data_IF_617377045618
#
_entry.id   IF_617377045618
#
_cell.length_a   1.000
_cell.length_b   1.000
_cell.length_c   1.000
_cell.angle_alpha   90.00
_cell.angle_beta   90.00
_cell.angle_gamma   90.00
#
_symmetry.space_group_name_H-M   'P 1'
#
loop_
_entity.id
_entity.type
_entity.pdbx_description
1 polymer ?
#
# COMPACT_ATOMS: atom_id res chain seq x y z
N UNK A 1 -25.96 24.76 28.95
CA UNK A 1 -25.52 24.23 27.22
C UNK A 1 -26.56 24.22 26.59
N UNK A 2 -26.39 24.47 24.93
CA UNK A 2 -27.53 24.29 24.12
C UNK A 2 -27.04 22.74 23.58
N UNK A 3 -28.50 22.29 24.24
CA UNK A 3 -28.33 21.07 23.72
C UNK A 3 -27.89 20.53 22.06
N UNK A 4 -26.56 20.03 21.68
CA UNK A 4 -26.18 19.86 20.95
C UNK A 4 -26.83 18.79 20.03
N UNK A 5 -27.72 18.92 18.49
CA UNK A 5 -28.21 18.37 17.82
C UNK A 5 -27.54 17.05 17.44
N UNK A 6 -27.90 16.02 17.50
CA UNK A 6 -27.94 14.51 17.12
C UNK A 6 -26.98 14.25 15.55
N UNK A 7 -25.39 14.07 15.58
CA UNK A 7 -25.07 13.91 14.15
C UNK A 7 -26.08 13.12 13.56
N UNK A 8 -26.85 12.68 13.67
CA UNK A 8 -27.58 12.10 12.33
C UNK A 8 -28.76 13.22 11.39
N UNK A 9 -28.53 14.28 12.26
CA UNK A 9 -29.62 15.59 11.90
C UNK A 9 -28.95 15.96 10.76
N UNK A 10 -27.93 15.83 10.52
CA UNK A 10 -26.77 16.89 9.63
C UNK A 10 -26.31 15.76 8.41
N UNK A 11 -26.55 14.59 8.16
CA UNK A 11 -26.20 13.91 7.15
C UNK A 11 -26.84 13.79 5.87
N UNK A 12 -28.41 13.74 6.43
CA UNK A 12 -28.74 14.31 5.38
C UNK A 12 -28.81 15.93 4.48
N UNK A 13 -28.15 16.66 5.12
CA UNK A 13 -27.68 18.40 4.62
C UNK A 13 -27.06 18.23 3.48
N UNK A 14 -27.06 19.00 2.49
CA UNK A 14 -26.60 19.18 1.50
C UNK A 14 -24.94 19.56 1.57
N UNK A 15 -24.23 19.00 0.96
CA UNK A 15 -23.01 18.56 0.54
C UNK A 15 -22.30 18.77 -1.04
N UNK A 16 -20.91 19.04 -1.25
CA UNK A 16 -20.63 19.53 -2.40
C UNK A 16 -18.87 18.68 -2.79
N UNK A 17 -18.74 17.94 -3.56
CA UNK A 17 -18.10 17.89 -4.45
C UNK A 17 -17.54 18.81 -5.01
N UNK A 18 -16.06 19.66 -4.71
CA UNK A 18 -15.85 20.87 -5.20
C UNK A 18 -14.79 20.57 -6.03
N UNK A 19 -15.00 21.37 -7.29
CA UNK A 19 -14.35 21.53 -8.53
C UNK A 19 -12.96 21.36 -7.96
N UNK A 20 -12.30 22.38 -7.47
CA UNK A 20 -11.19 22.93 -6.72
C UNK A 20 -10.47 21.35 -6.47
N UNK A 21 -10.77 20.37 -6.25
CA UNK A 21 -10.26 19.46 -5.88
C UNK A 21 -10.01 18.27 -6.96
N UNK A 22 -10.49 19.11 -8.48
CA UNK A 22 -10.00 18.13 -9.53
C UNK A 22 -8.74 17.88 -10.07
N UNK A 23 -8.05 18.83 -9.68
CA UNK A 23 -6.30 18.90 -10.02
C UNK A 23 -5.73 17.87 -9.16
N UNK A 24 -5.98 17.78 -7.83
CA UNK A 24 -5.42 17.15 -6.94
C UNK A 24 -6.00 15.85 -7.28
N UNK A 25 -7.72 15.43 -7.92
CA UNK A 25 -7.88 13.93 -8.37
C UNK A 25 -7.29 13.50 -9.29
N UNK A 26 -6.72 14.57 -10.97
CA UNK A 26 -6.29 14.29 -11.69
C UNK A 26 -5.24 13.40 -11.35
N UNK A 27 -4.06 14.29 -11.01
CA UNK A 27 -2.80 13.96 -10.39
C UNK A 27 -2.32 12.70 -9.34
N UNK A 28 -3.27 12.40 -8.71
CA UNK A 28 -3.48 11.08 -8.01
C UNK A 28 -3.99 10.32 -8.54
N UNK A 29 -5.29 10.24 -9.70
CA UNK A 29 -5.75 9.26 -10.36
C UNK A 29 -4.45 8.72 -11.14
N UNK A 30 -4.00 9.45 -11.91
CA UNK A 30 -2.23 9.05 -12.59
C UNK A 30 -1.75 8.26 -12.09
N UNK A 31 -0.95 8.39 -10.60
CA UNK A 31 -0.52 8.09 -9.78
C UNK A 31 -0.49 6.74 -9.41
N UNK A 32 -1.89 6.90 -9.14
CA UNK A 32 -2.83 5.04 -8.93
C UNK A 32 -2.65 4.34 -10.07
N UNK A 33 -2.98 4.66 -11.19
CA UNK A 33 -2.72 4.00 -12.02
C UNK A 33 -1.86 3.55 -12.95
N UNK A 34 -0.78 3.95 -12.53
CA UNK A 34 0.92 4.21 -13.02
C UNK A 34 1.32 3.07 -12.03
N UNK A 35 0.53 2.72 -10.60
CA UNK A 35 0.84 1.93 -9.12
C UNK A 35 0.52 0.86 -9.73
N UNK A 36 -0.30 0.72 -10.62
CA UNK A 36 -0.70 -0.77 -11.25
C UNK A 36 -0.66 -1.14 -12.16
N UNK A 37 0.62 -0.40 -12.64
CA UNK A 37 1.84 -1.10 -13.56
C UNK A 37 2.76 -2.53 -13.33
N UNK A 38 2.87 -2.37 -11.93
CA UNK A 38 3.57 -3.61 -11.10
C UNK A 38 2.86 -4.62 -11.24
N UNK A 39 1.38 -4.76 -10.86
CA UNK A 39 0.62 -5.13 -10.45
C UNK A 39 -0.12 -6.66 -11.85
N UNK A 40 0.07 -5.88 -12.72
CA UNK A 40 0.09 -6.39 -13.94
C UNK A 40 0.81 -6.76 -15.01
N UNK A 41 2.09 -6.29 -14.43
CA UNK A 41 3.71 -7.52 -14.86
C UNK A 41 3.64 -8.52 -13.88
N UNK A 42 2.77 -8.52 -12.30
CA UNK A 42 2.86 -9.83 -12.08
C UNK A 42 1.62 -10.83 -12.37
N UNK A 43 0.88 -10.48 -13.26
CA UNK A 43 -0.33 -11.51 -13.76
C UNK A 43 0.18 -12.00 -14.96
N UNK A 44 1.11 -10.99 -15.71
CA UNK A 44 1.79 -11.43 -16.71
C UNK A 44 2.70 -12.35 -16.67
N UNK A 45 3.65 -12.40 -15.38
CA UNK A 45 4.33 -12.89 -15.06
C UNK A 45 3.76 -14.39 -14.37
N UNK A 46 2.79 -14.41 -13.28
CA UNK A 46 1.81 -15.36 -13.19
C UNK A 46 1.42 -16.19 -14.46
N UNK A 47 0.96 -15.63 -15.34
CA UNK A 47 0.21 -16.60 -16.47
C UNK A 47 1.49 -16.85 -17.62
N UNK A 48 2.69 -16.33 -17.92
CA UNK A 48 3.58 -16.99 -18.65
C UNK A 48 4.52 -18.51 -17.83
N UNK A 49 4.11 -18.26 -16.21
CA UNK A 49 4.94 -19.10 -15.51
C UNK A 49 3.97 -19.79 -14.24
N UNK A 50 3.10 -20.82 -14.32
CA UNK A 50 2.14 -20.76 -13.21
C UNK A 50 3.21 -21.35 -12.06
N UNK A 51 4.21 -21.95 -11.68
CA UNK A 51 4.92 -21.96 -10.68
C UNK A 51 5.16 -20.74 -9.57
N UNK A 52 5.21 -19.45 -10.62
CA UNK A 52 5.41 -18.57 -9.50
C UNK A 52 4.31 -18.07 -8.58
N UNK A 53 2.74 -18.26 -8.80
CA UNK A 53 1.68 -19.02 -8.21
C UNK A 53 1.85 -19.59 -6.63
N UNK A 54 2.61 -20.58 -7.34
CA UNK A 54 2.26 -21.76 -6.31
C UNK A 54 3.58 -21.55 -5.06
N UNK A 55 5.12 -20.76 -5.78
CA UNK A 55 6.33 -20.18 -4.49
C UNK A 55 5.62 -18.93 -4.04
N UNK A 56 5.16 -17.74 -4.62
CA UNK A 56 4.96 -16.83 -3.98
C UNK A 56 3.42 -15.95 -3.38
N UNK A 57 2.57 -17.23 -3.65
CA UNK A 57 1.01 -17.06 -3.15
C UNK A 57 1.06 -16.54 -1.68
N UNK A 58 1.58 -17.24 -0.85
CA UNK A 58 1.18 -16.60 0.53
C UNK A 58 2.26 -14.78 1.16
N UNK A 59 3.20 -14.63 -0.03
CA UNK A 59 3.84 -13.11 -0.05
C UNK A 59 3.49 -12.27 -1.17
N UNK A 60 4.17 -12.33 -2.39
CA UNK A 60 4.33 -11.34 -3.25
C UNK A 60 2.63 -11.18 -4.00
N UNK A 61 1.95 -12.67 -4.48
CA UNK A 61 0.55 -12.59 -4.83
C UNK A 61 -0.67 -12.41 -3.69
N UNK A 62 -0.20 -12.64 -2.88
CA UNK A 62 -1.30 -11.96 -1.63
C UNK A 62 -1.06 -10.76 -1.16
N UNK A 63 -0.15 -10.04 -1.50
CA UNK A 63 0.49 -8.71 -1.13
C UNK A 63 -0.37 -7.92 -2.53
N UNK A 64 -0.07 -7.87 -3.37
CA UNK A 64 -0.73 -7.54 -4.38
C UNK A 64 -2.09 -7.52 -4.87
N UNK A 65 -2.62 -8.54 -4.85
CA UNK A 65 -4.04 -8.60 -4.49
C UNK A 65 -4.76 -8.22 -3.56
N UNK A 66 -4.36 -8.12 -2.18
CA UNK A 66 -5.23 -7.53 -1.33
C UNK A 66 -5.09 -5.75 -1.55
N UNK A 67 -3.17 -5.59 -2.06
CA UNK A 67 -3.51 -4.22 -2.68
C UNK A 67 -4.52 -3.51 -3.90
N UNK A 68 -4.52 -4.55 -4.88
CA UNK A 68 -5.06 -4.04 -6.12
C UNK A 68 -6.89 -3.91 -5.62
N UNK A 69 -7.49 -4.78 -4.96
CA UNK A 69 -8.52 -5.00 -4.99
C UNK A 69 -9.15 -3.98 -3.40
N UNK A 70 -8.31 -3.35 -2.56
CA UNK A 70 -8.56 -2.68 -1.83
C UNK A 70 -8.18 -1.17 -2.42
N UNK A 71 -7.03 -0.76 -2.92
CA UNK A 71 -6.96 0.64 -3.71
C UNK A 71 -7.71 0.86 -4.73
N UNK A 72 -8.64 -0.51 -5.75
CA UNK A 72 -9.18 -0.23 -6.71
C UNK A 72 -10.26 1.08 -6.53
N UNK A 73 -11.44 0.90 -5.80
CA UNK A 73 -12.18 1.55 -5.19
C UNK A 73 -11.61 3.02 -5.01
N UNK A 74 -11.04 3.32 -4.53
CA UNK A 74 -10.03 4.60 -4.15
C UNK A 74 -9.70 4.77 -5.48
N UNK A 75 -9.01 4.32 -6.45
CA UNK A 75 -8.30 4.97 -7.86
C UNK A 75 -10.11 5.45 -8.92
N UNK A 76 -10.95 3.86 -8.53
CA UNK A 76 -12.17 4.74 -9.29
C UNK A 76 -12.56 5.74 -8.66
N UNK A 77 -12.62 5.98 -7.57
CA UNK A 77 -13.24 7.69 -7.19
C UNK A 77 -12.62 8.74 -7.67
N UNK A 78 -11.22 8.58 -7.54
CA UNK A 78 -10.71 9.43 -7.66
C UNK A 78 -10.45 10.15 -9.19
N UNK A 79 -10.81 8.92 -10.06
CA UNK A 79 -10.26 9.18 -11.47
C UNK A 79 -12.45 9.48 -11.94
N UNK A 80 -13.00 9.28 -11.46
CA UNK A 80 -14.46 10.06 -11.16
C UNK A 80 -14.00 11.21 -10.94
N UNK A 81 -13.68 11.74 -9.96
CA UNK A 81 -13.61 12.71 -9.37
C UNK A 81 -12.47 14.01 -10.78
N UNK A 82 -11.53 13.30 -11.12
CA UNK A 82 -10.83 14.28 -11.96
C UNK A 82 -11.52 14.14 -13.54
N UNK A 83 -12.46 13.11 -14.33
CA UNK A 83 -13.21 13.29 -14.87
C UNK A 83 -14.55 14.02 -14.91
N UNK A 84 -15.06 13.57 -14.23
CA UNK A 84 -16.48 14.21 -14.27
C UNK A 84 -17.23 15.69 -13.26
N UNK A 85 -16.10 15.94 -12.45
CA UNK A 85 -16.57 16.82 -11.56
C UNK A 85 -15.43 18.18 -11.64
N UNK A 86 -16.29 19.00 -12.60
CA UNK A 86 -15.72 20.49 -13.57
C UNK A 86 -16.17 21.24 -12.58
N UNK A 87 -17.61 20.77 -12.17
CA UNK A 87 -18.33 22.02 -11.20
C UNK A 87 -18.54 21.45 -9.62
N UNK A 88 -19.27 22.64 -9.41
CA UNK A 88 -19.84 21.77 -7.98
C UNK A 88 -20.92 20.46 -8.24
N UNK A 89 -20.52 19.67 -7.87
CA UNK A 89 -21.72 18.37 -7.65
C UNK A 89 -22.19 18.26 -6.50
N UNK A 90 -23.72 18.71 -6.59
CA UNK A 90 -24.31 18.22 -4.47
C UNK A 90 -24.45 16.89 -4.43
N UNK A 91 -24.61 16.86 -3.49
CA UNK A 91 -24.66 15.37 -2.53
C UNK A 91 -25.03 15.66 -1.20
N UNK A 92 -25.07 14.90 -0.37
CA UNK A 92 -25.29 14.64 1.08
C UNK A 92 -23.77 14.69 1.60
N UNK A 93 -24.18 15.29 3.22
CA UNK A 93 -22.78 14.84 3.85
C UNK A 93 -22.59 13.62 4.11
N UNK A 94 -23.58 12.72 4.33
CA UNK A 94 -22.97 11.58 4.51
C UNK A 94 -22.67 10.74 2.95
N UNK A 95 -23.27 10.75 1.98
CA UNK A 95 -22.41 9.93 0.87
C UNK A 95 -21.11 10.17 0.65
N UNK A 96 -20.57 12.03 0.64
CA UNK A 96 -19.51 12.26 0.50
C UNK A 96 -18.40 11.82 1.66
N UNK A 97 -18.79 12.38 2.72
CA UNK A 97 -18.11 11.52 3.64
C UNK A 97 -17.40 9.84 3.47
N UNK A 98 -18.93 8.76 3.39
CA UNK A 98 -18.79 7.57 3.17
C UNK A 98 -18.47 7.15 1.36
N UNK A 99 -18.05 7.86 0.52
CA UNK A 99 -17.07 7.66 -0.15
C UNK A 99 -15.99 8.48 -0.06
N UNK A 100 -15.69 8.92 0.33
CA UNK A 100 -14.26 9.94 0.41
C UNK A 100 -13.07 8.84 1.53
N UNK A 101 -13.90 8.86 2.91
CA UNK A 101 -13.12 7.80 3.98
C UNK A 101 -13.07 6.44 3.40
N UNK A 102 -14.43 6.11 3.60
CA UNK A 102 -14.37 5.06 3.17
C UNK A 102 -13.40 4.33 2.41
N UNK A 103 -13.79 4.89 1.25
CA UNK A 103 -12.45 4.29 -0.01
C UNK A 103 -10.86 5.13 0.33
N UNK A 104 -10.66 5.99 0.81
CA UNK A 104 -9.11 5.98 1.74
C UNK A 104 -9.32 5.03 2.61
N UNK A 105 -9.81 4.32 3.62
CA UNK A 105 -9.83 3.61 4.54
C UNK A 105 -9.23 2.06 3.95
N UNK A 106 -10.14 1.85 2.94
CA UNK A 106 -9.53 0.90 2.18
C UNK A 106 -8.19 0.51 1.81
N UNK A 107 -7.99 1.94 1.23
CA UNK A 107 -6.89 2.20 0.66
C UNK A 107 -5.35 1.94 1.83
N UNK A 108 -5.86 2.10 2.95
CA UNK A 108 -4.58 2.35 4.25
C UNK A 108 -5.20 0.81 4.30
N UNK A 109 -5.68 0.23 4.63
CA UNK A 109 -5.59 -1.12 5.16
C UNK A 109 -5.06 -1.89 4.24
N UNK A 110 -5.39 -1.68 3.06
CA UNK A 110 -4.19 -2.83 2.27
C UNK A 110 -2.91 -2.96 2.13
N UNK A 111 -2.15 -1.54 2.86
CA UNK A 111 -1.25 -1.92 3.71
C UNK A 111 -0.77 -2.96 5.13
N UNK A 112 -1.72 -2.94 5.20
CA UNK A 112 -1.62 -3.85 6.68
C UNK A 112 -1.24 -5.54 6.06
N UNK A 113 -1.79 -5.86 4.42
CA UNK A 113 -1.39 -7.05 4.45
C UNK A 113 0.08 -7.45 4.80
N UNK A 114 0.97 -6.15 4.47
CA UNK A 114 2.98 -6.75 4.67
C UNK A 114 2.88 -7.24 6.00
N UNK A 115 2.24 -6.44 6.80
CA UNK A 115 2.01 -6.39 8.44
C UNK A 115 1.98 -8.13 8.53
N UNK A 116 0.67 -8.67 8.51
CA UNK A 116 0.61 -9.45 8.04
C UNK A 116 1.76 -11.17 7.31
N UNK A 117 1.90 -10.40 6.31
CA UNK A 117 2.85 -11.49 5.91
C UNK A 117 4.25 -11.04 6.72
N UNK A 118 4.59 -10.29 7.20
CA UNK A 118 5.98 -10.18 8.06
C UNK A 118 5.68 -10.84 9.51
N UNK A 119 4.50 -11.14 9.72
CA UNK A 119 4.25 -11.71 11.20
C UNK A 119 3.85 -13.53 10.74
N UNK A 120 3.61 -13.66 10.02
CA UNK A 120 3.24 -14.87 9.42
C UNK A 120 4.67 -15.13 9.06
N UNK A 121 5.61 -14.70 8.47
CA UNK A 121 6.84 -15.27 7.94
C UNK A 121 7.44 -15.26 9.74
N UNK A 122 7.72 -14.03 10.33
CA UNK A 122 8.83 -14.77 11.64
C UNK A 122 7.90 -15.95 12.22
N UNK A 123 6.75 -15.91 12.28
CA UNK A 123 6.54 -17.28 13.17
C UNK A 123 6.80 -18.61 11.94
N UNK A 124 6.87 -18.62 10.82
CA UNK A 124 7.14 -19.38 10.35
C UNK A 124 8.67 -19.85 10.17
N UNK A 125 9.65 -18.56 9.88
CA UNK A 125 11.19 -18.59 9.79
C UNK A 125 11.89 -19.02 11.22
N UNK A 126 11.44 -18.43 12.00
CA UNK A 126 11.95 -18.28 13.63
C UNK A 126 11.48 -18.59 14.59
N UNK A 127 9.89 -19.42 14.35
CA UNK A 127 8.94 -20.57 15.45
C UNK A 127 8.89 -21.51 14.62
N UNK A 128 9.38 -21.51 13.43
CA UNK A 128 9.43 -22.78 12.51
C UNK A 128 7.74 -23.36 12.41
N UNK A 129 6.59 -22.35 12.59
CA UNK A 129 5.43 -23.16 12.70
C UNK A 129 4.59 -22.98 11.52
N UNK A 130 3.98 -23.90 10.32
CA UNK A 130 3.52 -23.85 9.17
C UNK A 130 2.70 -22.61 8.99
N UNK A 131 2.49 -21.10 8.87
CA UNK A 131 1.70 -20.15 8.47
C UNK A 131 1.34 -20.48 6.85
N UNK A 132 0.56 -20.79 6.76
CA UNK A 132 -0.23 -21.03 5.33
C UNK A 132 -1.21 -19.37 5.26
N UNK A 133 -1.66 -19.73 3.78
CA UNK A 133 -1.99 -18.31 3.43
C UNK A 133 -3.44 -17.68 4.41
N UNK A 134 -4.27 -18.94 4.63
CA UNK A 134 -5.49 -18.54 5.44
C UNK A 134 -4.98 -17.66 6.98
N UNK A 135 -3.68 -18.13 7.68
CA UNK A 135 -3.18 -17.33 8.58
C UNK A 135 -2.52 -15.90 8.23
N UNK A 136 -2.26 -15.60 7.04
CA UNK A 136 -2.37 -14.09 6.84
C UNK A 136 -3.30 -13.46 6.10
N UNK A 137 -4.80 -13.97 6.37
CA UNK A 137 -5.98 -13.49 5.67
C UNK A 137 -6.33 -12.99 7.20
N UNK A 138 -6.29 -14.09 8.29
CA UNK A 138 -6.66 -13.87 9.75
C UNK A 138 -5.46 -12.63 10.38
N UNK A 139 -4.37 -12.59 10.28
CA UNK A 139 -3.78 -11.57 10.50
C UNK A 139 -3.87 -10.12 10.02
N UNK A 140 -3.98 -10.45 8.90
CA UNK A 140 -4.11 -9.02 7.95
C UNK A 140 -5.95 -8.22 8.29
N UNK A 141 -6.79 -9.40 8.97
CA UNK A 141 -7.92 -9.22 9.36
C UNK A 141 -7.98 -8.32 10.47
N UNK A 142 -7.36 -8.95 11.21
CA UNK A 142 -7.24 -8.60 12.74
C UNK A 142 -6.29 -7.16 13.29
N UNK A 143 -5.00 -6.99 11.77
CA UNK A 143 -4.26 -5.65 11.84
C UNK A 143 -5.24 -4.85 11.18
N UNK A 144 -6.61 -4.93 10.19
CA UNK A 144 -7.30 -3.82 10.01
C UNK A 144 -8.45 -3.95 10.89
N UNK A 145 -8.83 -4.66 11.18
CA UNK A 145 -9.94 -4.09 12.61
C UNK A 145 -10.23 -2.70 13.49
N UNK A 146 -8.88 -2.23 13.56
CA UNK A 146 -9.19 -1.06 14.49
C UNK A 146 -9.71 0.25 13.94
N UNK A 147 -9.10 -0.02 12.37
CA UNK A 147 -9.64 1.02 11.40
C UNK A 147 -10.39 1.10 10.50
N UNK A 148 -11.51 -0.12 10.43
CA UNK A 148 -12.65 -0.44 10.03
C UNK A 148 -13.43 0.05 11.15
N UNK A 149 -13.10 -0.39 12.60
CA UNK A 149 -14.50 0.20 13.75
C UNK A 149 -13.60 1.61 14.22
N UNK A 150 -12.85 2.45 13.78
CA UNK A 150 -12.41 3.72 13.53
C UNK A 150 -13.66 4.29 13.03
N UNK A 151 -13.60 4.16 11.56
CA UNK A 151 -14.10 4.59 10.36
C UNK A 151 -15.92 4.21 10.69
N UNK A 152 -16.13 3.12 11.33
CA UNK A 152 -17.66 3.08 12.17
C UNK A 152 -17.88 4.42 12.92
N UNK A 153 -16.87 4.06 14.12
CA UNK A 153 -17.34 4.88 15.17
C UNK A 153 -17.43 6.58 14.75
N UNK A 154 -16.96 6.36 13.46
CA UNK A 154 -16.78 8.55 12.87
C UNK A 154 -18.31 8.80 12.61
N UNK A 155 -19.14 7.45 11.63
CA UNK A 155 -20.83 8.13 11.80
C UNK A 155 -21.72 7.68 12.78
N UNK A 156 -21.17 7.15 14.10
CA UNK A 156 -21.89 7.55 14.94
C UNK A 156 -21.94 9.14 16.07
N UNK A 157 -20.33 9.23 16.16
CA UNK A 157 -19.73 10.31 17.13
C UNK A 157 -19.27 11.69 16.04
N UNK A 158 -19.11 11.31 14.57
CA UNK A 158 -18.17 12.57 14.20
C UNK A 158 -19.27 13.87 14.39
N UNK A 159 -18.81 15.24 13.90
CA UNK A 159 -19.35 16.70 13.98
C UNK A 159 -18.91 17.08 12.47
N UNK A 160 -19.34 17.29 11.52
CA UNK A 160 -19.03 17.67 10.18
C UNK A 160 -18.48 19.45 10.37
N UNK A 161 -17.42 19.93 10.42
CA UNK A 161 -17.29 21.03 10.70
C UNK A 161 -17.35 21.37 9.52
N UNK A 162 -17.75 22.55 9.00
CA UNK A 162 -18.43 23.58 7.88
C UNK A 162 -17.04 23.48 7.00
N UNK A 163 -15.78 23.95 7.47
CA UNK A 163 -14.70 24.04 6.40
C UNK A 163 -14.12 22.78 6.08
N UNK A 164 -14.51 21.64 6.19
CA UNK A 164 -14.04 19.88 5.96
C UNK A 164 -15.09 19.24 5.50
N UNK A 165 -16.47 19.42 5.21
CA UNK A 165 -17.27 18.34 4.81
C UNK A 165 -16.45 18.30 3.53
N UNK A 166 -16.88 16.63 3.33
CA UNK A 166 -15.94 16.29 1.91
C UNK A 166 -14.58 16.31 1.98
N UNK A 167 -13.61 16.92 3.06
CA UNK A 167 -12.52 17.08 3.46
C UNK A 167 -11.61 15.93 3.72
N UNK A 168 -10.25 16.20 3.91
CA UNK A 168 -9.59 14.58 4.48
C UNK A 168 -9.25 15.07 6.00
N UNK A 169 -9.72 13.55 6.53
CA UNK A 169 -9.39 13.10 7.78
C UNK A 169 -9.12 13.60 9.26
N UNK A 170 -9.96 15.03 9.62
CA UNK A 170 -10.31 15.78 10.36
C UNK A 170 -11.46 15.91 11.14
N UNK A 171 -12.83 14.33 11.15
CA UNK A 171 -13.77 14.75 11.34
C UNK A 171 -14.04 14.18 12.71
N UNK A 172 -12.49 13.95 13.36
CA UNK A 172 -12.84 13.72 14.91
C UNK A 172 -12.58 14.88 15.73
N UNK A 173 -13.21 15.05 15.91
CA UNK A 173 -13.82 16.48 17.24
C UNK A 173 -13.04 16.30 18.48
N UNK A 174 -13.05 14.81 18.46
CA UNK A 174 -12.37 14.22 20.30
C UNK A 174 -10.40 13.77 19.77
N UNK A 175 -10.21 14.34 20.66
CA UNK A 175 -8.49 14.56 20.39
C UNK A 175 -8.01 12.81 20.28
N UNK A 176 -8.99 11.93 21.04
CA UNK A 176 -8.60 10.44 21.40
C UNK A 176 -8.73 9.79 20.51
N UNK A 177 -10.09 9.51 19.53
CA UNK A 177 -9.49 9.03 18.08
C UNK A 177 -8.53 8.95 16.79
N UNK A 178 -8.69 10.93 17.15
CA UNK A 178 -7.93 10.91 16.12
C UNK A 178 -6.23 10.62 16.54
N UNK A 179 -6.00 10.76 18.02
CA UNK A 179 -4.65 10.63 17.85
C UNK A 179 -4.22 8.94 17.99
N UNK A 180 -5.89 7.82 18.12
CA UNK A 180 -4.95 6.41 18.16
C UNK A 180 -5.31 5.97 16.45
N UNK A 181 -6.43 7.13 15.89
CA UNK A 181 -6.00 6.57 14.74
C UNK A 181 -4.60 6.91 13.74
N UNK A 182 -4.13 7.82 14.15
CA UNK A 182 -3.09 8.66 13.56
C UNK A 182 -1.41 7.67 13.97
N UNK A 183 -1.82 7.02 15.50
CA UNK A 183 -1.06 6.18 16.42
C UNK A 183 -1.07 5.32 15.20
N UNK A 184 -2.36 4.27 14.97
CA UNK A 184 -2.10 3.20 14.32
C UNK A 184 -1.82 3.27 12.59
N UNK A 185 -1.59 4.10 12.07
CA UNK A 185 -1.77 4.24 11.02
C UNK A 185 0.01 4.36 11.11
N UNK A 186 0.66 4.81 11.53
CA UNK A 186 1.73 5.15 11.90
C UNK A 186 2.32 3.80 12.06
N UNK A 187 2.10 3.36 13.23
CA UNK A 187 2.79 1.70 13.98
C UNK A 187 2.63 0.99 13.47
N UNK A 188 1.17 0.00 12.62
CA UNK A 188 1.51 -1.13 12.00
C UNK A 188 2.49 -1.10 10.63
N UNK A 189 2.98 -0.19 9.97
CA UNK A 189 4.07 -0.01 9.05
C UNK A 189 4.94 -0.43 9.68
N UNK A 190 5.56 0.40 10.80
CA UNK A 190 6.61 0.40 11.44
C UNK A 190 6.70 -1.12 12.04
N UNK A 191 5.64 -1.88 12.38
CA UNK A 191 5.82 -3.02 13.08
C UNK A 191 6.58 -3.96 12.11
N UNK A 192 5.59 -3.85 10.82
CA UNK A 192 6.24 -4.12 9.45
C UNK A 192 7.87 -4.31 9.43
N UNK A 193 8.38 -2.99 9.92
CA UNK A 193 9.68 -3.07 9.32
C UNK A 193 10.36 -3.64 10.14
N UNK A 194 10.15 -3.88 11.61
CA UNK A 194 10.43 -4.28 12.39
C UNK A 194 10.76 -6.07 12.15
N UNK A 195 9.22 -5.89 12.30
CA UNK A 195 9.41 -7.90 11.95
C UNK A 195 10.36 -8.34 10.82
N UNK A 196 10.12 -7.53 9.88
CA UNK A 196 11.42 -7.78 8.46
C UNK A 196 12.61 -7.84 8.94
N UNK A 197 13.09 -6.87 9.88
CA UNK A 197 14.49 -6.61 9.89
C UNK A 197 14.96 -7.95 11.34
N UNK A 198 14.39 -8.16 12.40
CA UNK A 198 14.39 -9.40 12.82
C UNK A 198 14.36 -10.75 12.18
N UNK A 199 13.58 -10.91 10.80
CA UNK A 199 13.03 -12.08 10.46
C UNK A 199 14.96 -11.88 9.21
N UNK A 200 15.15 -10.79 8.60
CA UNK A 200 16.72 -10.63 7.81
C UNK A 200 17.92 -11.03 8.69
N UNK A 201 17.76 -10.57 9.97
CA UNK A 201 18.73 -10.50 10.91
C UNK A 201 18.79 -11.84 11.34
N UNK A 202 17.94 -12.97 11.58
CA UNK A 202 17.80 -14.68 11.57
C UNK A 202 18.50 -15.02 10.97
N UNK A 203 17.67 -14.78 9.69
CA UNK A 203 18.29 -15.37 8.38
C UNK A 203 19.77 -14.77 7.65
N UNK A 204 20.70 -13.62 8.15
CA UNK A 204 21.62 -13.85 8.18
C UNK A 204 22.58 -14.05 9.31
N UNK A 205 22.20 -14.06 10.56
CA UNK A 205 22.74 -14.88 11.74
C UNK A 205 23.17 -15.94 11.16
N UNK A 206 21.62 -17.01 10.73
CA UNK A 206 21.60 -18.47 10.40
C UNK A 206 22.85 -18.94 9.46
N UNK A 207 23.18 -17.78 8.60
CA UNK A 207 24.02 -17.93 7.05
C UNK A 207 25.38 -18.00 7.59
N UNK A 208 25.87 -17.10 8.80
CA UNK A 208 27.44 -16.96 8.86
C UNK A 208 26.90 -17.99 10.04
N UNK A 209 26.69 -18.44 10.90
CA UNK A 209 26.73 -19.32 12.01
C UNK A 209 26.82 -20.65 11.25
N UNK A 210 26.33 -21.29 10.15
CA UNK A 210 26.03 -22.07 9.23
C UNK A 210 26.96 -22.69 8.71
N UNK A 211 28.10 -21.75 7.99
CA UNK A 211 29.29 -22.00 7.22
C UNK A 211 30.18 -23.11 6.81
N UNK A 212 29.39 -23.81 7.97
CA UNK A 212 30.20 -25.42 8.09
C UNK A 212 29.17 -26.74 7.07
N UNK A 213 27.72 -25.88 6.56
CA UNK A 213 26.93 -27.40 5.84
C UNK A 213 26.77 -26.75 4.44
N UNK A 214 27.19 -27.20 3.17
CA UNK A 214 26.86 -26.42 1.77
C UNK A 214 25.77 -26.88 1.37
N UNK A 215 25.21 -27.40 1.74
CA UNK A 215 23.85 -28.46 0.91
C UNK A 215 22.59 -27.80 1.17
N UNK A 216 22.31 -26.25 1.80
CA UNK A 216 21.02 -25.64 2.01
C UNK A 216 20.92 -24.09 1.54
N UNK A 217 22.22 -23.97 0.83
CA UNK A 217 22.95 -22.51 0.37
C UNK A 217 21.72 -21.76 -0.75
N UNK A 218 21.34 -22.60 -2.10
CA UNK A 218 20.22 -21.88 -2.68
C UNK A 218 18.98 -21.26 -2.15
N UNK A 219 18.84 -22.19 -1.42
CA UNK A 219 17.30 -22.12 -0.60
C UNK A 219 16.92 -20.28 0.48
N UNK A 220 18.08 -20.80 1.11
CA UNK A 220 18.47 -19.53 2.07
C UNK A 220 18.77 -18.10 1.57
N UNK A 221 19.74 -18.53 0.45
CA UNK A 221 19.74 -17.49 -0.22
C UNK A 221 18.80 -16.52 -1.31
N UNK A 222 17.43 -17.29 -1.24
CA UNK A 222 16.23 -16.97 -2.22
C UNK A 222 15.53 -15.94 -0.98
N UNK A 223 15.20 -16.98 0.28
CA UNK A 223 14.50 -16.31 0.90
C UNK A 223 15.00 -14.93 1.88
N UNK A 224 16.38 -15.07 1.74
CA UNK A 224 17.01 -13.71 2.37
C UNK A 224 17.18 -12.65 1.08
N UNK A 225 16.57 -12.49 0.10
CA UNK A 225 16.45 -12.03 -1.30
C UNK A 225 14.55 -11.73 -1.20
N UNK A 226 13.90 -12.24 -0.33
CA UNK A 226 12.46 -12.32 0.03
C UNK A 226 12.54 -11.38 0.81
N UNK A 227 13.21 -11.57 2.26
CA UNK A 227 13.21 -10.69 2.89
C UNK A 227 13.49 -9.47 3.04
N UNK A 228 14.66 -9.09 1.93
CA UNK A 228 15.32 -8.00 2.14
C UNK A 228 13.89 -7.02 0.77
N UNK A 229 13.05 -7.97 0.08
CA UNK A 229 12.28 -7.26 -1.00
C UNK A 229 11.41 -6.75 0.39
N UNK A 230 10.57 -7.59 1.06
CA UNK A 230 9.03 -7.48 2.19
C UNK A 230 10.17 -6.03 2.97
N UNK A 231 11.51 -6.16 3.12
CA UNK A 231 11.91 -5.10 3.76
C UNK A 231 11.67 -3.44 3.45
N UNK A 232 12.02 -3.37 2.17
CA UNK A 232 12.08 -2.56 1.10
C UNK A 232 10.43 -2.28 1.11
N UNK A 233 9.77 -3.10 1.00
CA UNK A 233 7.96 -2.85 0.74
C UNK A 233 7.47 -2.49 1.89
N UNK A 234 7.98 -2.77 3.34
CA UNK A 234 7.16 -2.07 4.23
C UNK A 234 8.03 -1.01 4.64
N UNK A 235 9.10 -0.63 4.08
CA UNK A 235 9.53 0.81 4.51
C UNK A 235 9.01 2.11 3.69
N UNK A 236 8.94 1.88 2.68
CA UNK A 236 7.99 2.36 1.84
C UNK A 236 6.92 2.99 2.06
N UNK A 237 5.85 2.06 2.76
CA UNK A 237 4.28 2.38 3.33
C UNK A 237 4.82 3.09 4.81
N UNK A 238 6.08 2.88 5.39
CA UNK A 238 6.37 3.45 6.86
C UNK A 238 6.58 5.02 6.47
N UNK A 239 7.70 5.36 5.86
CA UNK A 239 8.15 6.71 5.06
C UNK A 239 6.70 7.59 4.69
N UNK A 240 5.79 6.51 3.93
CA UNK A 240 4.68 7.86 3.18
C UNK A 240 3.87 7.96 4.10
N UNK A 241 3.29 7.04 4.79
CA UNK A 241 2.33 7.06 6.41
C UNK A 241 3.16 8.00 7.21
N UNK A 242 4.51 7.57 7.94
CA UNK A 242 4.82 9.13 8.59
C UNK A 242 4.94 9.93 7.76
N UNK A 243 4.86 10.45 6.63
CA UNK A 243 5.05 11.87 6.09
C UNK A 243 3.56 12.66 6.18
N UNK A 244 2.42 11.46 5.84
CA UNK A 244 0.63 12.10 6.46
C UNK A 244 0.41 12.10 7.88
N UNK A 245 1.13 11.12 8.80
CA UNK A 245 1.24 11.68 9.73
C UNK A 245 1.57 12.88 10.65
N UNK A 246 2.81 13.28 10.26
CA UNK A 246 3.21 14.40 10.61
C UNK A 246 2.22 15.70 10.02
N UNK A 247 1.67 15.61 9.03
CA UNK A 247 0.73 16.40 8.19
C UNK A 247 -0.93 16.45 9.10
N UNK A 248 -0.96 15.63 9.24
CA UNK A 248 -2.44 15.67 10.22
C UNK A 248 -1.60 16.18 12.10
N UNK A 249 -0.49 16.14 11.89
CA UNK A 249 -0.03 16.60 13.71
C UNK A 249 -0.15 18.17 12.85
N UNK A 250 0.48 18.82 11.91
CA UNK A 250 0.64 19.60 11.77
C UNK A 250 -0.68 20.79 11.78
N UNK A 251 -1.64 19.74 11.14
CA UNK A 251 -2.76 20.55 10.72
C UNK A 251 -3.66 20.67 11.99
N UNK A 252 -3.08 19.62 13.12
CA UNK A 252 -3.73 20.03 14.58
C UNK A 252 -3.16 20.62 15.06
N UNK A 253 -1.56 21.16 15.24
CA UNK A 253 -0.92 21.91 16.18
C UNK A 253 -0.68 23.58 15.40
N UNK A 254 -1.46 23.86 14.21
CA UNK A 254 -1.24 24.93 13.33
C UNK A 254 0.35 25.37 12.87
N UNK A 255 1.11 24.01 12.35
CA UNK A 255 2.22 24.58 12.14
C UNK A 255 2.41 24.88 10.58
N UNK A 256 2.24 26.00 10.23
CA UNK A 256 2.76 26.33 8.61
C UNK A 256 3.77 25.83 7.93
N UNK A 257 3.38 24.68 6.90
CA UNK A 257 4.21 24.23 6.28
C UNK A 257 4.44 24.71 4.78
N UNK A 258 5.73 24.34 3.89
CA UNK A 258 5.82 25.27 2.76
C UNK A 258 4.97 24.25 1.91
N UNK A 259 4.64 25.16 0.81
CA UNK A 259 3.54 24.57 0.04
C UNK A 259 3.99 23.18 -0.88
N UNK A 260 5.13 23.15 -1.66
CA UNK A 260 5.93 22.42 -2.28
C UNK A 260 6.24 20.70 -1.19
N UNK A 261 6.82 21.01 0.11
CA UNK A 261 6.35 19.97 0.99
C UNK A 261 5.31 19.18 1.41
N UNK A 262 4.13 19.97 1.29
CA UNK A 262 2.99 19.23 1.33
C UNK A 262 2.08 18.70 0.39
N UNK A 263 2.64 19.37 -1.15
CA UNK A 263 2.46 18.51 -2.13
C UNK A 263 3.17 17.36 -2.33
N UNK A 264 4.81 17.44 -2.35
CA UNK A 264 5.51 16.01 -2.03
C UNK A 264 5.23 15.18 -0.90
N UNK A 265 4.45 15.44 0.47
CA UNK A 265 3.71 14.31 1.27
C UNK A 265 2.33 13.64 0.86
N UNK A 266 1.71 14.36 0.03
CA UNK A 266 0.43 14.18 -0.80
C UNK A 266 0.85 12.98 -1.67
N UNK A 267 1.62 13.30 -2.60
CA UNK A 267 1.80 12.87 -3.69
C UNK A 267 2.96 11.33 -3.62
N UNK A 268 3.52 11.69 -2.73
CA UNK A 268 4.28 10.46 -2.59
C UNK A 268 3.78 9.39 -1.67
N UNK A 269 2.10 9.51 -0.92
CA UNK A 269 1.66 8.55 -0.69
C UNK A 269 0.95 7.25 -1.70
N UNK A 270 0.00 8.47 -3.14
CA UNK A 270 -0.33 7.40 -3.94
C UNK A 270 0.74 6.05 -4.42
N UNK A 271 1.96 6.80 -4.78
CA UNK A 271 3.10 6.21 -5.48
C UNK A 271 3.11 5.14 -4.77
N UNK A 272 2.98 5.01 -3.12
CA UNK A 272 3.21 3.95 -2.05
C UNK A 272 2.95 2.43 -2.89
N UNK A 273 1.69 2.36 -3.41
CA UNK A 273 1.14 0.99 -4.27
C UNK A 273 1.93 0.58 -4.94
N UNK A 274 2.27 1.12 -5.56
CA UNK A 274 3.40 0.89 -6.87
C UNK A 274 4.65 0.56 -6.74
N UNK A 275 5.32 1.44 -5.99
CA UNK A 275 6.57 1.23 -5.35
C UNK A 275 6.74 -0.03 -4.25
N UNK A 276 5.66 -0.23 -3.75
CA UNK A 276 5.78 -1.35 -3.33
C UNK A 276 6.06 -2.84 -3.69
N UNK A 277 4.77 -2.69 -4.99
CA UNK A 277 5.33 -3.99 -5.69
C UNK A 277 6.65 -3.83 -6.60
N UNK A 278 7.10 -3.10 -7.11
CA UNK A 278 8.03 -3.01 -7.69
C UNK A 278 9.57 -3.24 -6.88
N UNK A 279 9.48 -2.97 -6.06
CA UNK A 279 10.42 -3.46 -5.16
C UNK A 279 10.49 -5.20 -4.75
N UNK A 280 9.34 -5.58 -5.05
CA UNK A 280 9.64 -7.51 -5.19
C UNK A 280 10.37 -7.82 -6.62
N UNK A 281 10.28 -7.05 -7.36
CA UNK A 281 10.19 -7.08 -9.28
C UNK A 281 12.27 -6.74 -8.84
N UNK A 282 12.61 -6.12 -8.77
CA UNK A 282 13.85 -5.38 -8.56
C UNK A 282 14.79 -6.51 -7.62
N UNK A 283 14.26 -6.99 -6.49
CA UNK A 283 15.26 -7.94 -5.66
C UNK A 283 15.10 -9.29 -5.69
N UNK A 284 13.73 -9.91 -6.44
CA UNK A 284 13.86 -11.01 -6.59
C UNK A 284 14.46 -11.58 -7.78
N UNK A 285 15.15 -12.28 -7.93
CA UNK A 285 16.00 -12.18 -9.43
C UNK A 285 15.08 -13.14 -10.44
N UNK A 286 14.12 -13.76 -10.28
CA UNK A 286 13.21 -14.27 -11.21
C UNK A 286 12.44 -13.35 -11.50
N UNK A 287 11.68 -12.36 -11.28
CA UNK A 287 11.03 -11.37 -11.45
C UNK A 287 12.18 -10.48 -12.07
N UNK A 288 13.17 -9.91 -11.92
CA UNK A 288 14.31 -9.50 -12.36
C UNK A 288 14.73 -9.82 -13.84
N UNK A 289 14.57 -11.39 -14.11
CA UNK A 289 14.96 -12.07 -14.87
C UNK A 289 13.28 -12.24 -16.00
N UNK A 290 12.34 -12.33 -15.98
CA UNK A 290 11.39 -11.95 -16.39
C UNK A 290 11.08 -10.65 -17.17
N UNK A 291 11.63 -9.86 -16.18
CA UNK A 291 11.32 -8.09 -16.84
C UNK A 291 12.61 -7.86 -17.41
N UNK A 292 13.79 -8.43 -17.33
CA UNK A 292 14.67 -8.22 -19.21
C UNK A 292 14.16 -8.72 -20.09
N UNK A 293 13.59 -10.03 -19.68
CA UNK A 293 13.12 -11.04 -21.36
C UNK A 293 11.90 -9.90 -21.58
N UNK A 294 10.90 -9.04 -20.97
CA UNK A 294 10.10 -8.31 -21.45
C UNK A 294 10.02 -7.12 -22.09
N UNK A 295 11.23 -6.86 -21.73
CA UNK A 295 11.59 -5.04 -22.33
C UNK A 295 13.03 -5.22 -23.07
N UNK A 296 13.66 -6.21 -22.56
CA UNK A 296 15.08 -6.35 -23.41
C UNK A 296 14.12 -7.28 -24.24
N UNK A 297 13.97 -6.96 -25.72
CA UNK A 297 13.73 -8.01 -26.46
C UNK A 297 14.75 -8.60 -26.88
N UNK A 298 14.91 -10.09 -26.77
CA UNK A 298 16.21 -10.86 -26.81
C UNK A 298 16.86 -10.61 -27.96
N UNK A 299 17.68 -10.03 -27.52
CA UNK A 299 19.06 -9.51 -28.41
C UNK A 299 19.91 -10.78 -28.27
N UNK A 300 19.61 -11.86 -28.75
CA UNK A 300 20.97 -12.98 -29.31
C UNK A 300 21.87 -12.46 -29.90
N UNK A 301 23.00 -12.23 -29.48
CA UNK A 301 23.91 -11.51 -30.22
C UNK A 301 25.07 -13.25 -30.18
N UNK A 302 24.66 -14.01 -30.98
CA UNK A 302 25.49 -15.07 -31.07
C UNK A 302 26.64 -14.37 -32.21
N UNK A 303 27.55 -14.66 -31.86
CA UNK A 303 28.68 -14.40 -32.64
C UNK A 303 29.43 -15.80 -33.19
N UNK A 304 29.19 -16.01 -34.21
CA UNK A 304 29.89 -16.81 -35.39
C UNK A 304 30.97 -16.43 -36.10
N UNK A 305 32.15 -16.69 -35.45
CA UNK A 305 33.34 -16.13 -35.48
C UNK A 305 33.18 -14.39 -35.77
N UNK A 306 33.95 -13.70 -36.81
CA UNK A 306 34.19 -12.33 -36.57
C UNK A 306 32.82 -11.43 -36.85
N UNK A 307 31.70 -12.18 -37.53
CA UNK A 307 30.54 -11.89 -38.02
C UNK A 307 29.37 -11.90 -36.47
N UNK A 308 28.93 -10.62 -36.27
CA UNK A 308 27.91 -10.86 -35.23
C UNK A 308 26.97 -10.46 -35.52
N UNK A 309 25.52 -11.45 -35.81
CA UNK A 309 24.27 -11.63 -36.43
C UNK A 309 23.57 -11.62 -34.94
N UNK A 310 22.62 -10.12 -35.44
CA UNK A 310 22.02 -10.22 -34.31
C UNK A 310 20.83 -10.75 -34.70
N UNK A 311 19.90 -12.04 -34.17
CA UNK A 311 18.95 -12.50 -34.67
C UNK A 311 17.75 -11.81 -33.64
N UNK A 312 16.78 -11.01 -34.27
CA UNK A 312 16.03 -10.65 -33.32
C UNK A 312 14.66 -11.50 -33.58
N UNK A 313 14.13 -12.41 -32.56
CA UNK A 313 12.78 -12.96 -32.26
C UNK A 313 11.73 -12.30 -32.01
N UNK A 314 10.93 -12.18 -32.85
CA UNK A 314 9.79 -11.43 -32.44
C UNK A 314 8.73 -12.65 -32.43
N UNK A 315 8.29 -12.39 -31.15
CA UNK A 315 7.16 -13.55 -30.80
C UNK A 315 5.28 -12.56 -31.13
#
# INVERSE_FOLDING_TARGET
MATVPSPHLSYGKPAFFHAANQQEAIRNAVFLNLGYLPIYFLVVCIYKNPNILQRYKTTIVFAGIVQYMLTLPYTIFNSWLALYVNHEVETTVFFCTFARMGTSALNFVSFNALTAISLSRLITIVLKWHCGLAWNVVFFWVASAPILGDVIYMFFVSRPTQNHICGPLLFFYELAPTLVWNVYIFSIPLIAVVLNCVTAGYLLYKRYTTEGLVQNSRRNVNELFIAAALLAQSVIPALTMSSKGYRSIQDIYGIKTVDWLKDLIETSGYMTTGLNMTASMICIKHFRQMFRKLLMRDKSITRIGDVTTVTVRTI
#
